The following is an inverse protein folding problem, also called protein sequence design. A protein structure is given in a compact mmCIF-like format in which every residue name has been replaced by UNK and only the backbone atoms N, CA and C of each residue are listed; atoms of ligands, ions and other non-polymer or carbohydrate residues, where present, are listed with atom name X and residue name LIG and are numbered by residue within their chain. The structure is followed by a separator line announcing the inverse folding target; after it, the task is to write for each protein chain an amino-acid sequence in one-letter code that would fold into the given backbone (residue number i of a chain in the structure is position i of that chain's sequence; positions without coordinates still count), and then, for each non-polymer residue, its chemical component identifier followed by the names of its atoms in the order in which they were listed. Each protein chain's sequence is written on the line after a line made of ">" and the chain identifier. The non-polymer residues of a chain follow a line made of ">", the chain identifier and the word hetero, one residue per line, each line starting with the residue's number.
data_IF_027888796242
#
_entry.id   IF_027888796242
#
_cell.length_a   1.000
_cell.length_b   1.000
_cell.length_c   1.000
_cell.angle_alpha   90.00
_cell.angle_beta   90.00
_cell.angle_gamma   90.00
#
_symmetry.space_group_name_H-M   'P 1'
#
loop_
_entity.id
_entity.type
_entity.pdbx_description
1 polymer ?
#
# COMPACT_ATOMS: atom_id res chain seq x y z
N UNK A 1 -0.38 -3.83 4.64
CA UNK A 1 0.28 -5.22 4.34
C UNK A 1 1.85 -5.00 3.68
N UNK A 2 2.64 -5.27 4.42
CA UNK A 2 3.98 -5.02 4.10
C UNK A 2 5.13 -6.03 4.41
N UNK A 3 4.21 -7.33 3.91
CA UNK A 3 5.33 -8.60 4.72
C UNK A 3 5.25 -9.55 3.37
N UNK A 4 4.57 -9.04 2.26
CA UNK A 4 4.95 -9.76 1.05
C UNK A 4 6.21 -10.47 1.12
N UNK A 5 6.49 -11.26 0.28
CA UNK A 5 7.76 -11.74 -0.44
C UNK A 5 8.71 -11.04 -1.06
N UNK A 6 8.02 -10.62 -2.13
CA UNK A 6 8.31 -9.14 -2.86
C UNK A 6 8.84 -8.31 -2.52
N UNK A 7 8.52 -7.93 -0.96
CA UNK A 7 9.55 -6.70 -0.36
C UNK A 7 10.25 -7.38 1.01
N UNK A 8 10.18 -8.02 0.92
CA UNK A 8 11.20 -8.97 1.56
C UNK A 8 12.56 -9.38 0.96
N UNK A 9 12.16 -9.28 -0.42
CA UNK A 9 13.12 -10.15 -0.96
C UNK A 9 14.65 -9.04 -1.42
N UNK A 10 15.85 -9.44 -0.74
CA UNK A 10 17.11 -8.93 -0.98
C UNK A 10 17.25 -8.24 -2.08
N UNK A 11 17.39 -8.35 -3.09
CA UNK A 11 17.30 -7.87 -4.38
C UNK A 11 16.21 -6.48 -3.92
N UNK A 12 15.39 -5.90 -3.32
CA UNK A 12 14.41 -4.98 -3.56
C UNK A 12 15.20 -4.19 -2.41
N UNK A 13 15.33 -5.14 -0.82
CA UNK A 13 15.83 -4.27 -0.29
C UNK A 13 17.35 -3.65 -0.11
N UNK A 14 18.49 -4.48 -1.36
CA UNK A 14 19.61 -3.69 -1.55
C UNK A 14 19.59 -2.45 -2.42
N UNK A 15 18.26 -2.50 -3.27
CA UNK A 15 17.39 -1.27 -4.23
C UNK A 15 17.51 0.20 -3.05
N UNK A 16 16.77 -0.56 -2.25
CA UNK A 16 16.39 0.52 -1.35
C UNK A 16 17.77 1.55 -0.60
N UNK A 17 18.63 0.48 -0.23
CA UNK A 17 19.87 0.78 0.34
C UNK A 17 20.50 1.30 -0.50
N UNK A 18 20.86 1.28 -1.75
CA UNK A 18 21.13 1.80 -2.71
C UNK A 18 20.57 3.29 -2.66
N UNK A 19 19.96 3.68 -2.69
CA UNK A 19 18.99 4.54 -2.66
C UNK A 19 18.81 5.74 -1.63
N UNK A 20 19.28 5.42 -0.26
CA UNK A 20 19.74 5.67 1.32
C UNK A 20 18.55 5.47 2.04
N UNK A 21 17.49 4.37 1.72
CA UNK A 21 16.46 3.92 1.99
C UNK A 21 16.89 3.07 3.26
N UNK A 22 16.64 3.15 4.16
CA UNK A 22 16.89 2.29 5.51
C UNK A 22 15.18 1.26 5.73
N UNK A 23 15.24 0.17 5.36
CA UNK A 23 13.80 -0.58 4.98
C UNK A 23 13.60 -0.75 6.76
N UNK A 24 12.55 -0.11 7.50
CA UNK A 24 12.10 -0.65 8.70
C UNK A 24 11.26 -2.09 8.85
N UNK A 25 11.83 -3.02 9.59
CA UNK A 25 11.36 -4.05 9.64
C UNK A 25 9.98 -4.30 9.96
N UNK A 26 8.88 -4.43 9.30
CA UNK A 26 7.52 -4.39 10.11
C UNK A 26 7.40 -6.20 9.87
N UNK A 27 7.26 -6.51 11.45
CA UNK A 27 6.75 -7.85 11.77
C UNK A 27 5.42 -8.32 11.81
N UNK A 28 5.16 -9.27 10.96
CA UNK A 28 4.05 -9.90 10.57
C UNK A 28 3.05 -9.76 12.19
N UNK A 29 2.18 -9.04 11.96
CA UNK A 29 1.44 -9.29 13.65
C UNK A 29 1.12 -8.03 14.25
N UNK A 30 2.46 -7.15 13.86
CA UNK A 30 2.60 -6.05 14.61
C UNK A 30 1.43 -4.92 14.33
N UNK A 31 0.70 -4.47 14.97
CA UNK A 31 -0.86 -3.56 14.43
C UNK A 31 -0.46 -2.42 14.34
N UNK A 32 0.39 -1.78 15.29
CA UNK A 32 1.07 -0.25 15.41
C UNK A 32 2.09 -0.09 14.07
N UNK A 33 2.68 -0.98 13.30
CA UNK A 33 4.00 -0.58 12.33
C UNK A 33 3.03 -0.54 10.95
N UNK A 34 1.67 -0.42 10.94
CA UNK A 34 1.10 -0.84 9.47
C UNK A 34 -0.42 0.05 9.61
N UNK A 35 -0.88 0.68 11.27
CA UNK A 35 -1.65 1.10 11.13
C UNK A 35 -2.51 2.49 9.76
N UNK A 36 -1.22 2.92 9.73
CA UNK A 36 -1.42 4.20 8.56
C UNK A 36 -2.69 3.51 7.55
N UNK A 37 -1.59 2.51 6.56
CA UNK A 37 -1.92 2.16 5.60
C UNK A 37 -3.45 0.95 5.29
N UNK A 38 -3.23 0.56 6.51
CA UNK A 38 -4.55 -0.14 7.06
C UNK A 38 -5.74 1.10 7.09
N UNK A 39 -6.12 1.93 7.98
CA UNK A 39 -6.87 3.19 7.99
C UNK A 39 -6.94 3.73 6.65
N UNK A 40 -5.53 3.83 5.32
CA UNK A 40 -5.98 4.33 4.04
C UNK A 40 -6.93 3.47 3.23
N UNK A 41 -6.41 1.85 3.84
CA UNK A 41 -7.16 0.75 2.40
C UNK A 41 -8.42 0.52 3.00
N UNK A 42 -9.15 1.21 4.31
CA UNK A 42 -10.19 0.64 5.12
C UNK A 42 -11.12 2.49 4.05
N UNK A 43 -10.03 3.75 3.93
CA UNK A 43 -10.70 4.58 3.62
C UNK A 43 -11.46 4.50 2.36
N UNK A 44 -10.12 4.40 1.45
CA UNK A 44 -10.35 4.13 0.29
C UNK A 44 -11.37 2.71 -0.23
N UNK A 45 -11.43 1.65 0.44
CA UNK A 45 -12.72 0.64 0.03
C UNK A 45 -13.94 1.98 0.45
N UNK A 46 -14.18 2.07 1.89
CA UNK A 46 -15.51 3.06 1.77
C UNK A 46 -15.83 4.29 0.43
N UNK A 47 -14.50 5.03 0.85
CA UNK A 47 -15.06 5.89 0.04
C UNK A 47 -15.09 6.03 -1.89
N UNK A 48 -14.68 5.01 -1.92
CA UNK A 48 -14.11 4.76 -3.76
C UNK A 48 -14.63 3.72 -4.02
N UNK A 49 -14.45 2.20 -3.94
CA UNK A 49 -14.78 1.44 -3.91
C UNK A 49 -16.41 0.64 -3.69
N UNK A 50 -16.36 1.02 -2.67
CA UNK A 50 -18.10 1.32 -2.24
C UNK A 50 -19.10 1.82 -2.46
N UNK A 51 -18.29 3.03 -3.19
CA UNK A 51 -19.75 4.20 -3.46
C UNK A 51 -19.67 4.04 -4.79
N UNK A 52 -19.18 3.38 -5.54
CA UNK A 52 -19.52 3.24 -7.29
C UNK A 52 -19.07 1.94 -8.08
N UNK A 53 -19.94 1.41 -9.06
CA UNK A 53 -19.71 -0.11 -9.84
C UNK A 53 -18.73 1.01 -10.76
N UNK A 54 -17.10 0.71 -11.10
CA UNK A 54 -16.43 0.93 -12.28
C UNK A 54 -16.21 0.25 -13.19
N UNK A 55 -16.62 0.06 -14.32
CA UNK A 55 -16.85 -0.52 -15.73
C UNK A 55 -15.54 -0.44 -16.72
N UNK A 56 -14.22 0.65 -15.93
CA UNK A 56 -13.49 0.76 -17.12
C UNK A 56 -12.35 1.52 -15.93
N UNK A 57 -10.97 1.72 -15.67
CA UNK A 57 -9.69 1.72 -15.12
C UNK A 57 -9.75 3.61 -15.19
N UNK A 58 -10.18 4.60 -16.46
CA UNK A 58 -10.47 5.35 -16.73
C UNK A 58 -11.73 6.25 -15.45
N UNK A 59 -12.44 5.37 -14.99
CA UNK A 59 -13.74 6.07 -13.98
C UNK A 59 -12.94 6.35 -12.76
N UNK A 60 -11.82 5.00 -12.30
CA UNK A 60 -11.20 5.56 -10.97
C UNK A 60 -10.50 6.21 -11.29
N UNK A 61 -9.74 6.55 -11.96
CA UNK A 61 -8.92 7.63 -12.13
C UNK A 61 -9.28 8.63 -11.95
N UNK A 62 -10.57 8.98 -13.01
CA UNK A 62 -11.15 10.64 -12.63
C UNK A 62 -11.58 10.62 -11.41
N UNK A 63 -12.12 9.64 -10.78
CA UNK A 63 -12.31 9.87 -9.27
C UNK A 63 -11.27 9.96 -8.12
N UNK A 64 -10.14 9.54 -8.28
CA UNK A 64 -9.12 9.23 -7.50
C UNK A 64 -8.29 10.72 -7.83
N UNK A 65 -8.44 11.16 -8.66
CA UNK A 65 -8.03 12.93 -9.45
C UNK A 65 -8.95 14.35 -8.92
N UNK A 66 -10.28 13.46 -8.64
CA UNK A 66 -10.79 15.06 -7.95
C UNK A 66 -10.48 15.49 -6.43
#
# INVERSE_FOLDING_TARGET
>A
MCYGTEVLATLFQNRLCGIGITPFGVYPGSPWDNAHNERFDATLRREVLNAEWFATTRQVQALMNQ
#
